data_IF_116264110959
#
_entry.id   IF_116264110959
#
_cell.length_a   1.000
_cell.length_b   1.000
_cell.length_c   1.000
_cell.angle_alpha   90.00
_cell.angle_beta   90.00
_cell.angle_gamma   90.00
#
_symmetry.space_group_name_H-M   'P 1'
#
loop_
_entity.id
_entity.type
_entity.pdbx_description
1 polymer ?
#
# COMPACT_ATOMS: atom_id res chain seq x y z
N UNK A 1 6.96 -5.74 2.81
CA UNK A 1 5.38 -5.95 1.54
C UNK A 1 4.62 -4.58 2.00
N UNK A 2 4.14 -3.75 1.15
CA UNK A 2 3.02 -3.01 1.58
C UNK A 2 1.75 -3.33 1.74
N UNK A 3 1.44 -2.91 2.87
CA UNK A 3 -0.10 -3.27 3.43
C UNK A 3 -0.29 -1.68 3.72
N UNK A 4 -1.85 -2.16 3.01
CA UNK A 4 -3.01 -0.46 3.61
C UNK A 4 -3.95 -1.09 4.68
N UNK A 5 -3.72 -0.35 5.92
CA UNK A 5 -4.56 -0.40 7.11
C UNK A 5 -5.20 0.25 7.37
N UNK A 6 -6.85 -0.58 7.55
CA UNK A 6 -8.21 1.18 7.90
C UNK A 6 -8.42 1.03 9.35
N UNK A 7 -8.11 1.93 9.69
CA UNK A 7 -8.96 1.98 11.44
C UNK A 7 -9.89 3.04 11.51
N UNK A 8 -10.26 2.73 12.98
CA UNK A 8 -10.93 4.20 13.57
C UNK A 8 -10.10 4.26 14.76
N UNK A 9 -10.25 5.86 14.89
CA UNK A 9 -9.51 6.50 16.01
C UNK A 9 -10.49 7.62 16.68
N UNK A 10 -11.00 7.58 18.11
CA UNK A 10 -11.83 8.40 18.46
C UNK A 10 -12.97 8.97 17.80
N UNK A 11 -13.25 7.87 16.88
CA UNK A 11 -14.96 8.11 16.27
C UNK A 11 -14.27 8.21 14.36
N UNK A 12 -13.10 8.81 14.38
CA UNK A 12 -12.82 8.93 12.85
C UNK A 12 -12.14 8.19 12.45
N UNK A 13 -12.36 7.42 10.61
CA UNK A 13 -11.68 6.36 9.91
C UNK A 13 -10.17 6.89 9.78
N UNK A 14 -9.60 6.55 9.41
CA UNK A 14 -8.30 6.53 9.01
C UNK A 14 -7.48 5.45 8.54
N UNK A 15 -6.53 5.90 6.91
CA UNK A 15 -5.84 5.19 6.64
C UNK A 15 -4.43 4.96 6.59
N UNK A 16 -3.46 4.24 6.77
CA UNK A 16 -2.07 4.33 6.59
C UNK A 16 -1.83 2.97 5.87
N UNK A 17 -0.71 3.53 5.16
CA UNK A 17 -0.15 2.50 4.61
C UNK A 17 1.25 2.18 5.10
N UNK A 18 1.89 0.69 5.22
CA UNK A 18 3.26 0.27 5.91
C UNK A 18 3.74 -0.42 5.21
N UNK A 19 4.81 -0.48 5.50
CA UNK A 19 5.73 -2.13 5.22
C UNK A 19 5.86 -2.68 6.29
N UNK A 20 4.80 -4.03 6.23
CA UNK A 20 5.31 -5.29 7.15
C UNK A 20 5.60 -6.13 6.70
N UNK A 21 6.22 -7.75 7.20
CA UNK A 21 6.08 -9.00 6.64
C UNK A 21 4.89 -9.54 6.21
N UNK A 22 4.03 -8.84 6.92
CA UNK A 22 2.47 -9.78 7.44
C UNK A 22 1.59 -9.02 7.63
N UNK A 23 0.26 -9.41 7.60
CA UNK A 23 -0.84 -8.79 7.87
C UNK A 23 -0.57 -8.84 9.33
N UNK A 24 -0.66 -9.25 10.14
CA UNK A 24 -0.97 -8.91 11.73
C UNK A 24 0.44 -8.19 11.71
N UNK A 25 1.74 -8.08 11.57
CA UNK A 25 2.92 -7.35 11.82
C UNK A 25 2.35 -5.67 11.20
N UNK A 26 1.62 -5.44 10.29
CA UNK A 26 1.18 -4.58 9.62
C UNK A 26 0.05 -3.78 10.80
N UNK A 27 -0.95 -4.55 11.38
CA UNK A 27 -2.16 -4.10 12.42
C UNK A 27 -1.91 -3.81 13.63
N UNK A 28 -0.48 -4.26 13.77
CA UNK A 28 0.27 -4.12 15.16
C UNK A 28 0.98 -3.07 15.27
N UNK A 29 1.63 -2.74 13.71
CA UNK A 29 2.04 -1.66 13.80
C UNK A 29 1.41 -0.16 13.88
N UNK A 30 0.26 -0.50 13.21
CA UNK A 30 -0.63 1.04 13.26
C UNK A 30 -0.94 0.98 14.89
N UNK A 31 -1.91 0.12 15.35
CA UNK A 31 -2.37 -0.04 16.65
C UNK A 31 -0.94 0.54 17.79
N UNK A 32 0.18 0.32 17.53
CA UNK A 32 1.32 0.95 18.02
C UNK A 32 1.26 2.51 17.98
N UNK A 33 1.30 2.48 17.44
CA UNK A 33 1.45 3.90 16.52
C UNK A 33 0.26 4.79 17.18
N UNK A 34 -0.87 4.68 16.44
CA UNK A 34 -2.09 5.47 17.15
C UNK A 34 -3.22 5.11 18.29
N UNK A 35 -2.81 3.81 18.83
CA UNK A 35 -3.36 3.04 19.25
C UNK A 35 -3.48 3.32 21.14
N UNK A 36 -1.89 4.16 21.16
CA UNK A 36 -1.36 4.28 22.62
C UNK A 36 -2.18 5.20 23.28
N UNK A 37 -3.29 6.11 23.13
CA UNK A 37 -3.87 6.86 23.61
C UNK A 37 -5.13 6.26 24.06
N UNK A 38 -5.74 6.81 25.56
CA UNK A 38 -7.35 6.57 25.63
C UNK A 38 -8.45 6.53 24.94
N UNK A 39 -8.51 6.62 23.77
CA UNK A 39 -9.29 7.07 22.26
C UNK A 39 -9.30 5.49 21.42
N UNK A 40 -10.51 5.23 21.22
CA UNK A 40 -11.25 3.91 21.40
C UNK A 40 -10.56 3.69 19.71
N UNK A 41 -9.54 2.90 19.48
CA UNK A 41 -9.22 2.33 18.47
C UNK A 41 -9.86 1.18 18.55
N UNK A 42 -10.28 0.92 17.11
CA UNK A 42 -10.92 -0.05 16.29
C UNK A 42 -10.07 -0.74 14.91
N UNK A 43 -9.71 -1.68 14.67
CA UNK A 43 -9.30 -2.02 13.20
C UNK A 43 -10.28 -2.23 12.34
N UNK A 44 -10.61 -1.94 11.37
CA UNK A 44 -11.25 -2.29 10.64
C UNK A 44 -10.99 -3.60 9.26
N UNK A 45 -9.96 -3.00 8.76
CA UNK A 45 -8.90 -4.07 7.82
C UNK A 45 -8.00 -3.91 7.48
N UNK A 46 -7.23 -4.72 6.67
CA UNK A 46 -5.63 -4.82 6.31
C UNK A 46 -6.34 -5.57 4.64
N UNK A 47 -5.31 -4.81 3.81
CA UNK A 47 -5.11 -5.41 2.52
C UNK A 47 -3.44 -5.23 2.20
N UNK A 48 -2.90 -6.17 1.71
CA UNK A 48 -1.65 -6.02 0.54
C UNK A 48 -2.10 -5.62 -0.66
N UNK A 49 -1.33 -4.36 -0.76
CA UNK A 49 -1.26 -3.79 -1.70
C UNK A 49 0.27 -4.24 -2.42
N UNK A 50 -0.31 -5.28 -3.76
CA UNK A 50 0.38 -6.09 -4.27
C UNK A 50 1.37 -4.58 -5.15
N UNK A 51 2.66 -4.94 -5.24
CA UNK A 51 3.32 -4.72 -6.00
C UNK A 51 3.28 -4.53 -7.11
N UNK A 52 2.65 -3.16 -8.02
CA UNK A 52 2.57 -3.78 -9.80
C UNK A 52 3.89 -3.86 -10.12
N UNK A 53 4.54 -4.72 -10.96
CA UNK A 53 5.96 -5.05 -11.22
C UNK A 53 5.67 -3.84 -12.33
N UNK A 54 7.26 -2.67 -12.12
CA UNK A 54 7.05 -1.35 -12.88
C UNK A 54 7.07 -2.55 -14.69
N UNK A 55 6.10 -2.39 -14.75
CA UNK A 55 5.50 -2.53 -16.45
C UNK A 55 6.32 -2.44 -17.38
N UNK A 56 7.63 -3.08 -17.76
CA UNK A 56 8.09 -3.02 -18.66
C UNK A 56 8.24 -2.15 -19.37
N UNK A 57 8.70 -1.06 -19.72
CA UNK A 57 8.44 0.71 -20.52
C UNK A 57 10.00 0.39 -21.26
N UNK A 58 10.66 -0.72 -21.57
CA UNK A 58 11.37 -0.19 -22.09
C UNK A 58 11.05 -0.49 -23.48
N UNK A 59 11.06 1.41 -23.13
CA UNK A 59 10.99 1.63 -25.30
C UNK A 59 10.50 1.17 -25.99
N UNK A 60 9.18 1.52 -26.47
CA UNK A 60 8.82 0.85 -27.84
C UNK A 60 9.58 2.14 -29.00
N UNK A 61 10.76 1.96 -29.03
CA UNK A 61 11.20 3.17 -29.90
C UNK A 61 11.05 3.40 -31.01
N UNK A 62 10.12 3.78 -31.63
CA UNK A 62 9.62 3.64 -32.79
C UNK A 62 10.90 4.65 -33.52
N UNK A 63 11.61 4.04 -34.54
CA UNK A 63 11.95 5.03 -35.65
C UNK A 63 13.24 3.54 -36.89
N UNK A 64 13.19 3.30 -38.07
CA UNK A 64 12.91 4.14 -39.28
C UNK A 64 12.17 3.43 -40.32
N UNK A 65 11.46 4.41 -40.76
CA UNK A 65 10.86 3.81 -42.04
C UNK A 65 12.06 3.99 -43.41
N UNK A 66 11.03 3.40 -44.30
CA UNK A 66 11.18 2.97 -45.83
C UNK A 66 13.23 2.21 -46.14
N UNK A 67 12.68 1.11 -46.97
CA UNK A 67 13.68 1.23 -48.48
C UNK A 67 12.56 0.42 -48.86
N UNK A 68 12.18 0.69 -50.47
CA UNK A 68 11.35 -0.14 -51.53
C UNK A 68 12.77 -0.53 -52.58
N UNK A 69 12.32 -1.71 -52.40
CA UNK A 69 13.06 -2.03 -54.14
C UNK A 69 12.49 -3.66 -55.07
#
# INVERSE_FOLDING_TARGET
MNYEVTYQVGGDERVERVDAPDAASAAALVQETFGRTDELFELIYVHLLETVPASDESANHDHTAMDPE
#
